data_IF_979342821806
#
_entry.id   IF_979342821806
#
_cell.length_a   1.000
_cell.length_b   1.000
_cell.length_c   1.000
_cell.angle_alpha   90.00
_cell.angle_beta   90.00
_cell.angle_gamma   90.00
#
_symmetry.space_group_name_H-M   'P 1'
#
loop_
_entity.id
_entity.type
_entity.pdbx_description
1 polymer ?
#
# COMPACT_ATOMS: atom_id res chain seq x y z
N UNK A 1 -4.78 0.62 15.49
CA UNK A 1 -5.00 -0.13 14.67
C UNK A 1 -6.45 -0.64 14.43
N UNK A 2 -7.51 0.15 14.69
CA UNK A 2 -8.79 0.35 14.31
C UNK A 2 -9.34 -0.04 12.96
N UNK A 3 -8.65 0.98 11.96
CA UNK A 3 -8.85 1.03 10.34
C UNK A 3 -8.37 -0.54 9.96
N UNK A 4 -7.26 -1.29 10.09
CA UNK A 4 -6.99 -2.42 9.72
C UNK A 4 -7.95 -3.69 10.06
N UNK A 5 -8.93 -3.68 11.70
CA UNK A 5 -9.74 -5.07 12.21
C UNK A 5 -11.05 -4.12 10.99
N UNK A 6 -11.51 -2.99 10.65
CA UNK A 6 -12.21 -2.63 10.02
C UNK A 6 -11.83 -3.09 8.31
N UNK A 7 -11.34 -2.77 8.19
CA UNK A 7 -11.12 -3.44 6.73
C UNK A 7 -10.95 -4.60 6.19
N UNK A 8 -10.25 -5.77 7.69
CA UNK A 8 -10.15 -7.15 7.22
C UNK A 8 -11.55 -7.36 8.06
N UNK A 9 -12.65 -6.99 8.51
CA UNK A 9 -13.47 -7.48 9.14
C UNK A 9 -14.68 -7.42 8.09
N UNK A 10 -14.69 -5.96 6.86
CA UNK A 10 -15.17 -6.23 5.88
C UNK A 10 -14.98 -7.17 4.51
N UNK A 11 -13.48 -7.43 4.41
CA UNK A 11 -12.71 -8.65 3.52
C UNK A 11 -13.26 -10.14 4.30
N UNK A 12 -13.64 -9.97 5.40
CA UNK A 12 -14.16 -11.04 6.04
C UNK A 12 -15.49 -11.52 5.56
N UNK A 13 -16.06 -10.85 5.49
CA UNK A 13 -17.89 -10.82 5.03
C UNK A 13 -18.06 -11.55 3.30
N UNK A 14 -17.13 -11.14 2.68
CA UNK A 14 -16.70 -11.64 1.12
C UNK A 14 -15.79 -13.07 1.10
N UNK A 15 -14.72 -12.83 2.42
CA UNK A 15 -13.93 -14.44 2.02
C UNK A 15 -14.27 -14.67 3.08
N UNK A 16 -15.24 -15.74 3.74
CA UNK A 16 -16.22 -16.26 4.96
C UNK A 16 -15.02 -17.89 4.87
N UNK A 17 -14.85 -18.53 4.13
CA UNK A 17 -13.92 -19.52 4.12
C UNK A 17 -12.79 -19.49 4.14
N UNK A 18 -12.36 -18.58 4.11
CA UNK A 18 -10.90 -18.39 4.26
C UNK A 18 -10.66 -17.87 6.04
N UNK A 19 -9.62 -18.41 6.49
CA UNK A 19 -8.97 -18.20 7.81
C UNK A 19 -8.32 -16.70 7.78
N UNK A 20 -8.25 -15.63 8.51
CA UNK A 20 -7.83 -14.73 8.70
C UNK A 20 -6.76 -14.42 9.97
N UNK A 21 -5.57 -13.98 9.92
CA UNK A 21 -5.26 -13.62 11.34
C UNK A 21 -4.14 -12.82 11.43
N UNK A 22 -4.52 -11.88 11.96
CA UNK A 22 -4.08 -10.26 12.37
C UNK A 22 -2.24 -10.66 13.17
N UNK A 23 -1.62 -10.77 13.14
CA UNK A 23 -0.11 -9.99 14.26
C UNK A 23 0.00 -8.81 13.87
N UNK A 24 0.31 -7.99 15.06
CA UNK A 24 0.37 -6.86 15.62
C UNK A 24 2.08 -6.65 15.38
N UNK A 25 2.69 -7.57 15.23
CA UNK A 25 4.60 -7.91 15.37
C UNK A 25 4.79 -8.30 14.34
N UNK A 26 5.56 -8.06 13.39
CA UNK A 26 6.44 -8.84 12.26
C UNK A 26 7.77 -9.51 12.59
N UNK A 27 8.61 -8.82 14.50
CA UNK A 27 9.36 -9.39 14.57
C UNK A 27 9.28 -10.06 16.02
N UNK A 28 8.59 -11.17 15.86
CA UNK A 28 8.71 -11.91 17.23
C UNK A 28 9.76 -12.65 17.15
N UNK A 29 10.78 -12.34 16.44
CA UNK A 29 12.28 -13.45 16.92
C UNK A 29 13.24 -12.83 17.68
N UNK A 30 13.31 -13.46 18.47
CA UNK A 30 14.67 -13.23 19.72
C UNK A 30 15.91 -13.25 19.08
N UNK A 31 16.20 -12.87 17.79
CA UNK A 31 17.38 -13.07 17.04
C UNK A 31 17.81 -12.13 16.11
N UNK A 32 16.89 -10.79 15.71
CA UNK A 32 17.31 -9.91 14.73
C UNK A 32 17.55 -8.76 15.56
N UNK A 33 19.16 -8.54 15.43
CA UNK A 33 19.14 -7.34 16.02
C UNK A 33 18.70 -6.01 15.82
N UNK A 34 18.45 -5.24 16.41
CA UNK A 34 17.50 -4.07 16.55
C UNK A 34 17.76 -3.06 15.55
N UNK A 35 19.43 -2.84 15.74
CA UNK A 35 20.89 -2.16 14.92
C UNK A 35 20.48 -2.41 13.58
N UNK A 36 20.79 -3.72 13.05
CA UNK A 36 20.88 -4.42 11.99
C UNK A 36 19.65 -4.00 11.08
N UNK A 37 18.56 -4.40 12.08
CA UNK A 37 17.31 -4.00 10.71
C UNK A 37 17.27 -2.51 10.88
N UNK A 38 17.29 -1.58 11.65
CA UNK A 38 17.08 0.08 11.40
C UNK A 38 18.09 0.40 10.53
N UNK A 39 18.95 -0.34 10.74
CA UNK A 39 19.97 0.06 9.32
C UNK A 39 19.82 -0.48 7.82
N UNK A 40 19.18 -1.33 7.81
CA UNK A 40 18.45 -1.99 6.58
C UNK A 40 17.26 -1.06 6.28
N UNK A 41 16.69 -0.77 7.09
CA UNK A 41 15.31 0.30 6.50
C UNK A 41 15.72 1.86 6.00
N UNK A 42 16.67 2.30 6.90
CA UNK A 42 17.70 3.58 6.69
C UNK A 42 18.22 3.36 5.28
N UNK A 43 18.85 2.30 4.64
CA UNK A 43 19.20 1.94 3.82
C UNK A 43 18.25 2.21 2.09
N UNK A 44 17.05 1.73 2.45
CA UNK A 44 15.97 1.53 1.76
C UNK A 44 15.04 2.76 1.47
N UNK A 45 15.73 4.03 2.60
CA UNK A 45 14.94 5.27 2.17
C UNK A 45 15.29 6.02 0.81
N UNK A 46 14.39 6.24 0.09
CA UNK A 46 14.43 6.86 -0.82
C UNK A 46 15.11 8.88 -0.35
N UNK A 47 15.92 9.20 -1.00
CA UNK A 47 16.26 10.19 -0.78
C UNK A 47 15.97 11.90 -2.01
N UNK A 48 15.88 10.75 -3.33
CA UNK A 48 15.75 11.70 -4.63
C UNK A 48 15.02 11.04 -5.11
N UNK A 49 13.73 11.27 -5.59
CA UNK A 49 13.19 10.47 -6.41
C UNK A 49 13.45 10.41 -8.18
N UNK A 50 14.08 11.64 -8.17
CA UNK A 50 14.73 11.52 -9.68
C UNK A 50 16.22 10.98 -9.78
N UNK A 51 16.84 10.32 -8.75
CA UNK A 51 17.64 9.95 -8.88
C UNK A 51 17.92 7.86 -7.52
N UNK A 52 17.80 7.18 -9.04
CA UNK A 52 17.93 5.66 -8.93
C UNK A 52 19.18 5.48 -7.55
N UNK A 53 20.05 6.15 -7.60
CA UNK A 53 21.19 5.35 -6.85
C UNK A 53 21.59 6.38 -5.38
N UNK A 54 20.71 7.74 -5.60
CA UNK A 54 20.46 8.21 -4.02
C UNK A 54 20.47 7.20 -2.86
N UNK A 55 21.17 7.41 -2.13
CA UNK A 55 20.97 6.57 -0.97
C UNK A 55 21.09 7.77 0.00
N UNK A 56 20.14 7.11 1.65
CA UNK A 56 20.60 7.55 2.46
C UNK A 56 22.10 7.43 3.24
N UNK A 57 22.48 8.00 4.17
CA UNK A 57 23.56 7.79 4.70
C UNK A 57 22.81 7.71 6.31
N UNK A 58 23.53 6.03 6.57
CA UNK A 58 23.40 5.45 7.61
C UNK A 58 24.12 6.22 8.95
N UNK A 59 23.11 7.08 9.40
CA UNK A 59 23.68 7.49 10.47
C UNK A 59 22.72 7.29 11.85
N UNK A 60 23.33 7.74 12.62
CA UNK A 60 22.97 7.22 14.20
C UNK A 60 21.41 8.10 14.39
N UNK A 61 20.97 8.89 14.13
CA UNK A 61 20.03 9.48 14.07
C UNK A 61 19.04 8.75 13.34
N UNK A 62 19.51 8.45 12.08
CA UNK A 62 18.28 7.65 11.02
C UNK A 62 17.66 6.13 11.77
N UNK A 63 18.97 5.64 12.37
CA UNK A 63 18.59 4.43 12.76
C UNK A 63 18.12 4.48 14.27
N UNK A 64 18.15 5.80 14.81
CA UNK A 64 16.96 5.95 16.08
C UNK A 64 15.65 6.03 15.84
N UNK A 65 15.38 6.90 14.79
CA UNK A 65 14.28 7.26 14.41
C UNK A 65 13.86 5.85 13.66
N UNK A 66 14.00 5.05 13.11
CA UNK A 66 13.77 3.77 12.68
C UNK A 66 13.29 3.08 13.58
N UNK A 67 14.38 2.83 14.93
CA UNK A 67 14.20 1.86 15.89
C UNK A 67 13.01 2.45 16.85
N UNK A 68 11.92 3.73 16.56
CA UNK A 68 11.08 4.52 17.35
C UNK A 68 9.91 3.63 16.71
N UNK A 69 10.05 3.75 15.29
CA UNK A 69 9.29 2.90 14.57
C UNK A 69 8.76 1.40 14.74
N UNK A 70 9.86 1.19 14.63
CA UNK A 70 9.78 -0.32 14.93
C UNK A 70 9.22 -0.64 16.49
N UNK A 71 9.80 -0.08 17.26
CA UNK A 71 8.79 0.03 19.19
C UNK A 71 7.78 0.37 19.06
N UNK A 72 7.38 1.05 17.80
CA UNK A 72 5.74 1.58 17.93
C UNK A 72 5.39 2.75 18.46
N UNK A 73 6.97 3.75 19.11
CA UNK A 73 7.15 5.20 19.25
C UNK A 73 6.79 6.16 18.33
N UNK A 74 6.96 5.85 17.24
CA UNK A 74 6.80 6.68 16.04
C UNK A 74 6.15 5.94 15.12
N UNK A 75 5.89 6.94 13.96
CA UNK A 75 4.97 6.64 12.57
C UNK A 75 6.21 7.27 11.26
N UNK A 76 6.28 6.40 10.27
CA UNK A 76 6.78 6.70 9.11
C UNK A 76 5.95 7.04 8.24
N UNK A 77 4.41 7.79 8.60
CA UNK A 77 4.32 8.27 7.51
C UNK A 77 4.47 9.41 6.61
N UNK A 78 4.72 9.45 5.47
CA UNK A 78 5.13 10.39 4.56
C UNK A 78 6.80 9.94 4.39
N UNK A 79 7.03 9.04 5.15
CA UNK A 79 8.72 8.96 4.80
C UNK A 79 8.91 7.65 3.44
N UNK A 80 9.60 7.78 2.46
CA UNK A 80 9.59 7.41 1.53
C UNK A 80 10.88 5.98 1.11
N UNK A 81 10.18 4.44 1.20
CA UNK A 81 10.96 3.76 1.01
C UNK A 81 11.39 3.19 -0.34
N UNK A 82 11.77 2.48 -0.88
CA UNK A 82 12.04 1.38 -2.07
C UNK A 82 11.25 0.03 -1.87
N UNK A 83 10.46 0.06 -2.42
CA UNK A 83 9.78 -1.01 -2.32
C UNK A 83 9.75 -2.60 -2.42
N UNK A 84 10.44 -2.93 -3.54
CA UNK A 84 11.04 -4.17 -3.89
C UNK A 84 12.13 -4.33 -3.00
N UNK A 85 12.78 -3.82 -2.55
CA UNK A 85 13.80 -3.44 -1.24
C UNK A 85 13.15 -3.94 0.25
N UNK A 86 11.81 -3.29 -0.24
CA UNK A 86 11.33 -3.02 1.47
C UNK A 86 10.34 -4.74 1.51
N UNK A 87 10.31 -5.08 0.66
CA UNK A 87 9.37 -6.56 0.66
C UNK A 87 10.11 -7.66 1.12
N UNK A 88 11.62 -7.33 0.31
CA UNK A 88 12.97 -8.25 0.53
C UNK A 88 13.27 -8.23 1.71
N UNK A 89 13.02 -7.13 2.15
CA UNK A 89 13.78 -6.78 3.99
C UNK A 89 12.30 -7.44 4.76
N UNK A 90 11.09 -7.58 4.64
CA UNK A 90 10.31 -8.55 5.05
C UNK A 90 9.78 -9.58 4.78
N UNK A 91 10.13 -9.90 3.65
CA UNK A 91 10.67 -11.22 3.41
C UNK A 91 11.61 -12.32 4.68
N UNK A 92 12.83 -11.40 4.61
CA UNK A 92 14.14 -11.84 5.48
C UNK A 92 13.12 -11.56 6.88
N UNK A 93 13.14 -10.87 7.56
CA UNK A 93 12.33 -10.77 9.06
C UNK A 93 11.33 -11.60 9.08
N UNK A 94 10.71 -11.80 8.27
CA UNK A 94 9.61 -12.77 8.46
C UNK A 94 9.94 -14.55 8.60
N UNK A 95 11.15 -14.03 7.94
CA UNK A 95 12.18 -15.80 7.77
C UNK A 95 11.39 -16.88 7.15
N UNK A 96 12.15 -17.77 7.25
CA UNK A 96 11.00 -19.20 6.53
C UNK A 96 9.65 -19.30 7.59
N UNK A 97 9.25 -18.65 8.56
CA UNK A 97 8.01 -18.94 8.83
C UNK A 97 7.59 -19.60 8.53
N UNK A 98 6.80 -19.22 7.73
CA UNK A 98 5.90 -20.03 6.86
C UNK A 98 5.59 -19.89 5.24
N UNK A 99 6.48 -20.86 4.26
CA UNK A 99 5.94 -20.30 2.96
C UNK A 99 5.36 -22.09 2.56
N UNK A 100 3.73 -21.92 4.15
CA UNK A 100 3.11 -22.82 3.66
C UNK A 100 2.36 -22.58 2.51
N UNK A 101 1.85 -23.37 1.52
CA UNK A 101 1.67 -22.87 -0.39
C UNK A 101 -0.19 -22.51 0.03
N UNK A 102 -0.41 -22.53 1.12
CA UNK A 102 -1.92 -22.08 1.43
C UNK A 102 -2.20 -21.00 1.83
N UNK A 103 -0.93 -20.28 2.38
CA UNK A 103 -1.04 -18.89 3.03
C UNK A 103 -0.85 -17.95 2.19
N UNK A 104 -1.57 -16.97 2.31
CA UNK A 104 -1.65 -15.48 1.84
C UNK A 104 -0.74 -14.75 2.92
N UNK A 105 0.37 -13.81 2.52
CA UNK A 105 0.68 -12.80 3.75
C UNK A 105 1.05 -11.65 2.81
N UNK A 106 0.60 -10.95 4.27
CA UNK A 106 0.53 -9.25 3.56
C UNK A 106 1.05 -8.28 4.81
N UNK A 107 1.84 -7.43 4.44
CA UNK A 107 2.07 -6.93 5.39
C UNK A 107 1.46 -5.44 5.24
N UNK A 108 0.92 -4.74 6.31
CA UNK A 108 0.51 -3.50 6.33
C UNK A 108 1.22 -2.48 6.95
N UNK A 109 1.65 -1.54 6.47
CA UNK A 109 2.73 -0.42 6.48
C UNK A 109 2.22 0.93 6.32
N UNK A 110 2.91 1.85 7.48
CA UNK A 110 2.57 3.20 7.31
C UNK A 110 3.76 4.19 6.57
N UNK A 111 4.66 3.60 6.25
CA UNK A 111 5.88 3.64 5.27
C UNK A 111 5.19 4.00 3.85
N UNK A 112 5.62 5.06 3.27
CA UNK A 112 5.61 5.63 1.81
C UNK A 112 6.14 4.80 0.94
N UNK A 113 5.39 3.89 0.26
CA UNK A 113 6.49 2.66 -0.88
C UNK A 113 6.20 3.44 -2.32
N UNK A 114 7.58 3.29 -2.76
CA UNK A 114 8.33 3.97 -3.97
C UNK A 114 8.71 2.59 -4.81
N UNK A 115 8.33 2.90 -6.23
CA UNK A 115 8.94 2.12 -7.10
C UNK A 115 9.36 2.98 -8.59
N UNK A 116 10.94 2.40 -8.63
CA UNK A 116 11.47 3.17 -10.33
C UNK A 116 10.52 2.90 -11.29
N UNK A 117 10.24 4.09 -12.04
CA UNK A 117 10.10 3.88 -13.43
C UNK A 117 11.47 3.88 -14.40
N UNK A 118 11.72 3.09 -15.29
CA UNK A 118 12.41 2.92 -16.04
C UNK A 118 11.93 3.67 -17.58
N UNK A 119 10.84 3.96 -17.60
CA UNK A 119 9.99 4.56 -18.84
C UNK A 119 10.24 6.30 -18.51
N UNK A 120 10.22 6.72 -17.27
CA UNK A 120 10.12 8.30 -17.10
C UNK A 120 11.07 8.53 -15.88
N UNK A 121 12.25 7.89 -15.69
CA UNK A 121 13.94 7.70 -14.62
C UNK A 121 13.36 8.22 -13.14
N UNK A 122 11.90 7.51 -12.64
CA UNK A 122 11.93 8.23 -11.07
C UNK A 122 11.26 7.68 -10.58
N UNK A 123 11.36 7.52 -9.38
CA UNK A 123 10.32 6.81 -8.38
C UNK A 123 8.87 7.49 -8.41
N UNK A 124 7.76 6.48 -8.26
CA UNK A 124 6.66 6.61 -8.00
C UNK A 124 6.15 5.80 -6.82
N UNK A 125 5.53 6.46 -5.96
CA UNK A 125 4.14 6.37 -4.86
C UNK A 125 3.42 5.37 -5.51
N UNK A 126 3.73 4.29 -4.11
CA UNK A 126 2.39 3.06 -4.72
C UNK A 126 1.62 2.77 -3.82
N UNK A 127 0.46 2.14 -4.00
CA UNK A 127 0.00 1.80 -2.83
C UNK A 127 0.04 0.35 -2.26
N UNK A 128 0.21 -0.46 -3.26
CA UNK A 128 1.03 -1.86 -2.78
C UNK A 128 1.98 -1.89 -3.97
N UNK A 129 2.56 -3.32 -3.14
CA UNK A 129 3.91 -3.70 -3.82
C UNK A 129 3.29 -5.68 -3.95
N UNK A 130 3.04 -6.30 -5.17
CA UNK A 130 2.94 -7.51 -5.15
C UNK A 130 4.06 -8.45 -4.78
N UNK A 131 4.06 -9.58 -4.18
CA UNK A 131 4.89 -10.43 -3.70
C UNK A 131 4.58 -11.16 -3.10
N UNK A 132 5.82 -11.96 -1.99
CA UNK A 132 5.85 -12.91 -1.05
C UNK A 132 6.96 -12.17 -0.38
N UNK A 133 5.76 -11.62 1.33
CA UNK A 133 4.96 -11.03 1.02
C UNK A 133 4.76 -9.94 -0.01
N UNK A 134 3.01 -9.71 -0.15
CA UNK A 134 2.75 -8.82 -0.65
C UNK A 134 2.57 -7.62 0.22
N UNK A 135 2.93 -6.03 0.34
CA UNK A 135 2.76 -5.09 1.15
C UNK A 135 1.99 -3.96 0.45
N UNK A 136 1.30 -3.49 1.51
CA UNK A 136 -0.05 -2.48 1.18
C UNK A 136 0.56 -0.99 2.08
N UNK A 137 0.73 -0.11 1.73
CA UNK A 137 1.18 1.05 2.48
C UNK A 137 -0.07 2.11 2.54
N UNK A 138 -0.41 2.25 3.77
CA UNK A 138 -1.59 3.35 4.37
C UNK A 138 -1.37 4.27 3.84
N UNK A 139 0.21 5.35 3.93
CA UNK A 139 0.45 6.35 3.31
C UNK A 139 0.07 6.23 2.27
N UNK A 140 0.67 5.11 1.37
CA UNK A 140 0.65 5.03 -0.27
C UNK A 140 -1.00 5.41 -0.64
N UNK A 141 -1.97 4.95 0.11
CA UNK A 141 -3.27 5.52 -0.22
C UNK A 141 -3.90 7.16 0.00
N UNK A 142 -3.41 7.68 0.42
CA UNK A 142 -3.13 9.17 0.24
C UNK A 142 -2.02 9.70 -0.60
N UNK A 143 -0.94 9.19 -1.02
CA UNK A 143 0.02 9.91 -1.69
C UNK A 143 0.24 9.16 -3.20
N UNK A 144 -0.09 7.72 -3.77
CA UNK A 144 -0.01 7.27 -4.68
C UNK A 144 -0.77 7.46 -5.63
N UNK A 145 -2.39 6.94 -5.86
CA UNK A 145 -2.79 7.79 -7.19
C UNK A 145 -3.25 9.27 -6.63
N UNK A 146 -2.86 9.17 -8.55
CA UNK A 146 -2.29 10.95 -8.20
C UNK A 146 -3.91 11.77 -7.86
N UNK A 147 -4.06 12.90 -6.69
CA UNK A 147 -4.94 14.15 -6.88
C UNK A 147 -5.44 14.40 -8.42
N UNK A 148 -6.74 14.75 -8.73
CA UNK A 148 -7.32 15.41 -9.70
C UNK A 148 -6.31 16.55 -10.83
N UNK A 149 -6.45 16.37 -11.95
CA UNK A 149 -5.24 16.98 -12.29
C UNK A 149 -5.99 18.47 -12.36
N UNK A 150 -6.91 18.97 -12.32
CA UNK A 150 -7.63 20.36 -11.75
C UNK A 150 -6.80 21.11 -10.41
N UNK A 151 -6.75 19.91 -9.01
CA UNK A 151 -5.87 19.90 -8.08
C UNK A 151 -4.62 20.75 -8.45
N UNK A 152 -3.72 20.18 -9.68
CA UNK A 152 -2.39 21.07 -9.80
C UNK A 152 -2.17 21.78 -10.56
N UNK A 153 -3.22 22.03 -11.16
CA UNK A 153 -3.45 23.22 -12.14
C UNK A 153 -3.89 24.74 -11.43
N UNK A 154 -4.93 24.17 -10.30
CA UNK A 154 -5.41 25.27 -9.59
C UNK A 154 -3.65 25.65 -8.32
N UNK A 155 -3.00 24.30 -7.83
CA UNK A 155 -2.28 24.71 -6.75
C UNK A 155 -1.19 25.51 -7.43
N UNK A 156 -0.45 25.42 -9.23
CA UNK A 156 -0.07 26.09 -9.87
C UNK A 156 0.16 27.39 -10.00
N UNK A 157 -1.14 27.83 -10.16
CA UNK A 157 -2.00 28.83 -10.42
C UNK A 157 -2.07 30.15 -8.91
N UNK A 158 -2.09 29.59 -8.08
CA UNK A 158 -2.06 30.20 -6.68
C UNK A 158 -1.06 30.36 -6.28
N UNK A 159 0.12 29.56 -6.58
CA UNK A 159 1.77 29.56 -6.53
C UNK A 159 2.06 30.78 -7.24
N UNK A 160 1.57 31.23 -8.56
CA UNK A 160 1.96 32.24 -9.16
C UNK A 160 1.48 33.48 -9.45
N UNK A 161 0.43 33.47 -8.52
CA UNK A 161 -0.13 34.43 -7.96
C UNK A 161 0.21 35.00 -6.71
N UNK A 162 1.22 34.31 -6.43
CA UNK A 162 2.04 34.35 -4.39
C UNK A 162 1.50 34.14 -3.37
N UNK A 163 0.16 33.06 -3.69
CA UNK A 163 -0.20 33.28 -2.19
C UNK A 163 0.75 31.98 -1.25
N UNK A 164 0.85 31.74 -0.54
CA UNK A 164 1.62 31.32 0.75
C UNK A 164 1.24 30.00 0.95
N UNK A 165 0.37 29.71 1.85
CA UNK A 165 -0.10 28.12 1.73
C UNK A 165 -1.53 28.14 0.99
N UNK A 166 -1.51 27.11 -0.18
CA UNK A 166 -2.51 26.88 -0.70
C UNK A 166 -2.78 25.71 -0.09
N UNK A 167 -2.69 25.13 0.51
CA UNK A 167 -3.37 23.47 0.71
C UNK A 167 -4.77 23.81 1.36
N UNK A 168 -4.71 24.68 2.60
CA UNK A 168 -6.25 25.14 2.90
C UNK A 168 -7.18 25.26 1.79
N UNK A 169 -6.84 26.30 0.79
CA UNK A 169 -7.38 26.46 -0.20
C UNK A 169 -7.96 25.72 -1.00
N UNK A 170 -6.99 24.81 -1.07
CA UNK A 170 -7.18 23.54 -2.39
C UNK A 170 -8.11 22.10 -1.75
N UNK A 171 -7.97 22.50 -0.25
CA UNK A 171 -8.40 21.11 0.68
C UNK A 171 -9.78 21.50 0.31
N UNK A 172 -10.40 22.72 0.34
CA UNK A 172 -11.73 22.89 0.41
C UNK A 172 -12.39 23.18 -0.95
N UNK A 173 -11.46 23.60 -1.91
CA UNK A 173 -12.25 23.55 -3.14
C UNK A 173 -12.26 22.23 -3.65
N UNK A 174 -10.90 20.91 -3.31
CA UNK A 174 -11.86 19.74 -4.06
C UNK A 174 -12.09 18.36 -2.80
N UNK A 175 -12.71 19.02 -1.74
CA UNK A 175 -13.30 18.34 -0.85
C UNK A 175 -14.20 17.19 -1.48
N UNK A 176 -14.02 15.94 -1.12
CA UNK A 176 -14.31 14.80 -1.25
C UNK A 176 -13.63 13.96 -2.57
N UNK A 177 -12.75 14.78 -3.53
CA UNK A 177 -12.78 14.10 -4.80
C UNK A 177 -10.71 13.63 -4.51
N UNK A 178 -10.35 13.77 -3.39
CA UNK A 178 -9.09 12.77 -2.75
C UNK A 178 -9.31 12.39 -1.66
N UNK A 179 -8.58 11.51 -0.99
CA UNK A 179 -7.71 10.93 0.28
C UNK A 179 -7.17 11.32 0.86
N UNK A 180 -7.59 11.98 2.15
CA UNK A 180 -7.06 12.97 3.46
C UNK A 180 -6.45 11.88 4.63
N UNK A 181 -5.31 12.27 5.29
CA UNK A 181 -5.18 11.64 6.21
C UNK A 181 -6.04 11.56 6.78
N UNK A 182 -6.38 10.02 7.70
CA UNK A 182 -7.55 9.95 8.65
C UNK A 182 -9.05 9.81 8.11
N UNK A 183 -9.17 9.71 6.59
CA UNK A 183 -10.39 9.74 5.86
C UNK A 183 -10.88 8.34 6.36
N UNK A 184 -12.71 8.48 6.59
CA UNK A 184 -12.94 7.03 6.92
C UNK A 184 -13.00 6.26 6.00
N UNK A 185 -13.26 6.63 4.59
CA UNK A 185 -13.01 5.74 3.50
C UNK A 185 -11.73 4.84 3.18
N UNK A 186 -10.82 5.29 3.89
CA UNK A 186 -9.75 4.56 3.71
C UNK A 186 -9.89 3.15 4.28
N UNK A 187 -10.79 2.53 5.17
CA UNK A 187 -11.15 1.09 5.33
C UNK A 187 -11.28 0.16 3.95
N UNK A 188 -12.40 0.96 3.36
CA UNK A 188 -12.90 0.33 1.86
C UNK A 188 -11.99 0.51 0.96
N UNK A 189 -10.89 1.30 1.00
CA UNK A 189 -9.88 1.27 -0.21
C UNK A 189 -8.93 0.05 0.06
N UNK A 190 -8.70 -0.14 1.59
CA UNK A 190 -7.61 -0.58 1.96
C UNK A 190 -7.92 -2.31 1.88
N UNK A 191 -9.98 -2.16 1.86
CA UNK A 191 -10.07 -3.67 1.77
C UNK A 191 -9.99 -4.21 -0.17
N UNK A 192 -9.85 -3.47 -0.90
CA UNK A 192 -9.78 -3.18 -2.17
C UNK A 192 -8.01 -3.64 -2.42
N UNK A 193 -7.34 -2.89 -1.85
CA UNK A 193 -6.36 -3.70 -1.84
C UNK A 193 -5.53 -4.65 -1.59
N UNK A 194 -6.16 -5.12 -0.50
CA UNK A 194 -6.07 -6.74 -0.09
C UNK A 194 -6.93 -7.48 -0.56
N UNK A 195 -7.72 -7.21 -1.25
CA UNK A 195 -8.41 -7.89 -2.51
C UNK A 195 -7.55 -8.24 -3.44
N UNK A 196 -6.70 -7.11 -3.63
CA UNK A 196 -5.29 -7.33 -5.04
C UNK A 196 -4.93 -8.03 -4.72
N UNK A 197 -3.92 -8.28 -3.44
CA UNK A 197 -3.34 -8.86 -2.74
C UNK A 197 -3.75 -10.61 -3.02
N UNK A 198 -4.97 -10.61 -2.66
CA UNK A 198 -5.44 -12.29 -2.34
C UNK A 198 -5.42 -12.80 -4.03
N UNK A 199 -5.96 -11.80 -5.17
CA UNK A 199 -6.00 -12.62 -6.28
C UNK A 199 -4.91 -12.58 -6.86
N UNK A 200 -3.77 -12.09 -6.62
CA UNK A 200 -2.25 -11.88 -6.68
C UNK A 200 -1.67 -13.12 -6.37
N UNK A 201 -1.70 -13.74 -5.12
CA UNK A 201 -1.55 -14.78 -4.49
C UNK A 201 -1.78 -15.97 -4.66
N UNK A 202 -3.29 -15.83 -5.44
CA UNK A 202 -4.04 -16.65 -6.37
C UNK A 202 -3.12 -16.85 -7.75
N UNK A 203 -2.14 -16.57 -8.27
CA UNK A 203 -1.76 -16.48 -9.44
C UNK A 203 -3.13 -15.44 -11.16
N UNK A 204 -3.97 -14.84 -10.25
CA UNK A 204 -5.20 -14.04 -10.69
C UNK A 204 -4.70 -12.74 -11.04
N UNK A 205 -4.69 -11.85 -12.15
CA UNK A 205 -4.52 -10.71 -12.44
C UNK A 205 -5.40 -9.71 -11.56
N UNK A 206 -4.32 -9.10 -10.70
CA UNK A 206 -4.80 -8.32 -9.45
C UNK A 206 -5.55 -7.36 -9.73
N UNK A 207 -5.84 -6.61 -11.06
CA UNK A 207 -6.55 -5.46 -11.52
C UNK A 207 -7.27 -5.73 -12.94
N UNK A 208 -8.39 -4.75 -12.80
CA UNK A 208 -9.48 -4.98 -13.89
C UNK A 208 -9.31 -3.75 -15.05
N UNK A 209 -10.10 -3.56 -15.88
CA UNK A 209 -10.67 -2.74 -16.74
C UNK A 209 -11.50 -1.82 -16.46
N UNK A 210 -12.46 -2.39 -15.93
CA UNK A 210 -13.92 -2.09 -15.15
C UNK A 210 -13.46 -1.11 -14.29
N UNK A 211 -14.20 0.51 -14.50
CA UNK A 211 -13.85 1.26 -13.45
C UNK A 211 -14.83 1.36 -11.99
N UNK A 212 -16.12 0.10 -12.65
CA UNK A 212 -17.24 0.05 -11.32
C UNK A 212 -16.44 -1.53 -10.60
N UNK A 213 -15.23 -2.05 -10.74
CA UNK A 213 -14.92 -3.15 -10.33
C UNK A 213 -13.88 -2.58 -9.09
N UNK A 214 -14.12 -3.03 -7.48
CA UNK A 214 -13.17 -2.71 -6.96
C UNK A 214 -11.84 -3.05 -6.76
N UNK A 215 -11.53 -3.54 -8.29
CA UNK A 215 -10.37 -4.34 -8.35
C UNK A 215 -9.64 -3.35 -9.83
N UNK A 216 -9.97 -2.02 -10.20
CA UNK A 216 -10.17 -1.67 -11.37
C UNK A 216 -8.49 -0.48 -10.76
N UNK A 217 -7.74 -0.51 -11.98
CA UNK A 217 -6.21 -0.23 -11.96
C UNK A 217 -6.40 1.70 -11.85
N UNK A 218 -6.83 2.11 -11.01
CA UNK A 218 -7.16 3.44 -10.55
C UNK A 218 -5.41 4.24 -10.78
N UNK A 219 -5.53 5.20 -11.64
CA UNK A 219 -4.38 6.11 -11.54
C UNK A 219 -4.43 7.42 -10.90
N UNK A 220 -6.09 7.42 -10.79
CA UNK A 220 -6.93 8.63 -9.91
C UNK A 220 -7.51 8.78 -8.65
N UNK A 221 -6.86 9.83 -7.94
CA UNK A 221 -7.55 9.62 -6.51
C UNK A 221 -9.60 9.42 -6.66
N UNK A 222 -9.39 10.39 -7.18
CA UNK A 222 -11.12 10.03 -7.82
C UNK A 222 -11.59 8.36 -8.49
N UNK A 223 -11.18 8.08 -9.24
CA UNK A 223 -10.94 6.47 -9.68
C UNK A 223 -11.27 5.19 -8.86
N UNK A 224 -9.87 5.42 -8.00
CA UNK A 224 -10.05 4.69 -6.36
C UNK A 224 -11.16 4.99 -5.95
N UNK A 225 -11.61 6.38 -5.92
CA UNK A 225 -12.69 6.26 -4.38
C UNK A 225 -14.01 5.87 -5.65
N UNK A 226 -14.10 6.12 -6.69
CA UNK A 226 -15.03 5.42 -7.42
C UNK A 226 -15.65 3.96 -7.63
N UNK A 227 -14.05 3.40 -7.77
CA UNK A 227 -14.03 1.89 -7.76
C UNK A 227 -14.18 1.30 -6.66
N UNK A 228 -13.44 1.71 -5.48
CA UNK A 228 -13.62 0.95 -3.99
C UNK A 228 -14.42 1.08 -2.81
N UNK A 229 -15.12 2.57 -2.93
CA UNK A 229 -16.06 3.52 -2.42
C UNK A 229 -17.39 3.19 -2.77
N UNK A 230 -17.52 3.93 -3.38
CA UNK A 230 -18.86 4.52 -4.11
C UNK A 230 -19.73 3.08 -4.77
N UNK A 231 -18.99 2.32 -5.45
CA UNK A 231 -18.91 0.78 -6.19
C UNK A 231 -19.30 0.30 -5.30
N UNK A 232 -17.36 0.06 -4.59
CA UNK A 232 -17.25 -1.57 -3.80
C UNK A 232 -17.49 -3.03 -4.23
N UNK A 233 -17.58 -2.69 -4.95
CA UNK A 233 -18.27 -4.43 -5.72
C UNK A 233 -17.10 -4.90 -6.62
N UNK A 234 -17.30 -6.39 -6.77
CA UNK A 234 -16.61 -6.74 -8.04
C UNK A 234 -17.47 -6.88 -9.09
N UNK A 235 -16.78 -7.03 -10.16
CA UNK A 235 -17.31 -6.88 -11.36
C UNK A 235 -18.12 -8.65 -11.86
N UNK A 236 -18.75 -8.96 -12.50
CA UNK A 236 -19.62 -10.66 -12.53
C UNK A 236 -17.78 -11.87 -13.11
N UNK A 237 -17.13 -11.19 -13.64
CA UNK A 237 -15.69 -12.28 -13.91
C UNK A 237 -15.04 -12.45 -12.48
N UNK A 238 -15.02 -10.91 -11.85
CA UNK A 238 -14.08 -11.33 -10.37
C UNK A 238 -14.53 -11.95 -8.87
N UNK A 239 -16.02 -11.55 -9.01
CA UNK A 239 -16.73 -12.27 -8.15
C UNK A 239 -17.13 -13.84 -8.64
N UNK A 240 -16.85 -13.79 -9.67
CA UNK A 240 -16.87 -15.53 -10.04
C UNK A 240 -15.57 -16.58 -9.65
N UNK A 241 -14.47 -15.41 -9.84
CA UNK A 241 -13.04 -15.90 -9.46
C UNK A 241 -12.72 -15.99 -7.88
N UNK A 242 -13.52 -15.10 -7.35
CA UNK A 242 -13.14 -14.61 -5.97
C UNK A 242 -14.40 -16.38 -5.11
N UNK A 243 -15.69 -16.45 -6.09
CA UNK A 243 -15.98 -18.04 -5.46
C UNK A 243 -15.32 -19.16 -5.65
N UNK A 244 -15.09 -19.23 -6.76
CA UNK A 244 -13.59 -20.08 -6.93
C UNK A 244 -12.80 -20.31 -6.00
N UNK A 245 -11.87 -19.32 -5.35
CA UNK A 245 -10.86 -19.46 -4.58
C UNK A 245 -11.79 -19.52 -2.91
N UNK A 246 -12.94 -18.99 -2.79
CA UNK A 246 -13.90 -19.23 -1.85
C UNK A 246 -14.58 -20.22 -1.61
N UNK A 247 -14.58 -21.32 -2.58
CA UNK A 247 -15.07 -22.76 -2.82
C UNK A 247 -13.65 -23.80 -2.58
N UNK A 248 -12.82 -23.50 -2.19
CA UNK A 248 -11.97 -24.82 -1.83
C UNK A 248 -11.49 -25.27 -3.41
N UNK A 249 -11.92 -25.11 -4.04
CA UNK A 249 -11.04 -25.55 -5.38
C UNK A 249 -10.05 -25.36 -5.50
N UNK A 250 -8.86 -26.35 -5.96
CA UNK A 250 -7.45 -26.16 -5.76
C UNK A 250 -7.01 -25.47 -7.30
N UNK A 251 -6.83 -24.14 -6.86
CA UNK A 251 -6.10 -23.44 -7.81
C UNK A 251 -5.28 -23.85 -8.95
N UNK A 252 -4.96 -25.06 -9.47
CA UNK A 252 -4.29 -25.75 -10.21
C UNK A 252 -3.88 -24.06 -10.97
N UNK A 253 -2.18 -23.78 -10.69
CA UNK A 253 -1.66 -22.60 -11.62
C UNK A 253 -2.32 -22.63 -13.14
N UNK A 254 -3.01 -21.62 -12.92
CA UNK A 254 -3.45 -21.04 -14.53
C UNK A 254 -2.38 -20.63 -15.15
N UNK A 255 -1.83 -21.12 -16.45
CA UNK A 255 -0.62 -20.50 -17.44
C UNK A 255 -1.83 -18.75 -17.37
N UNK A 256 -0.68 -17.84 -17.82
CA UNK A 256 -0.96 -16.52 -17.86
C UNK A 256 -1.57 -16.77 -19.70
#
# INVERSE_FOLDING_TARGET
MPLVRDAVSLLKERIKPIRVKIQKECFSGESADLDDVSSAFVRLRVVDPANRDARAIDSFALRDFEKRILCGISRARGVPYEGVGLMKLYQRLIGTIHAIPEEVLIVLTDRLIMTWSDDDLRFHARVAVFGFPSIVSTSGIVEAPAKPREYYLAKQALSIQGVGDVEPILARQFEGRYVEPDDDRTKQILRGYLLQCLFYAYNIKPFCKDKDCALFNAHWQEEMIHAQVESGKLCAKHEALLDKITGGLPVKWLPQ
#
